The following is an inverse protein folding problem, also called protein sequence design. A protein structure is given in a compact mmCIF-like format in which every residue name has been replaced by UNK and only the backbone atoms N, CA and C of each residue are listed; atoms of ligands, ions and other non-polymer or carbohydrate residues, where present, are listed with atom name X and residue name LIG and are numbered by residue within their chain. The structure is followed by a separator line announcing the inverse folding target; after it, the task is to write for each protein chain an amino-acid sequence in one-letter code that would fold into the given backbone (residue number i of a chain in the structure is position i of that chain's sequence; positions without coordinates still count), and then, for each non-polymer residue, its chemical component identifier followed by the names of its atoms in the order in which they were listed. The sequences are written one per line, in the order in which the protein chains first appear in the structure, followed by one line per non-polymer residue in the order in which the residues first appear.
data_IF_014257663132
#
_entry.id   IF_014257663132
#
_cell.length_a   1.000
_cell.length_b   1.000
_cell.length_c   1.000
_cell.angle_alpha   90.00
_cell.angle_beta   90.00
_cell.angle_gamma   90.00
#
_symmetry.space_group_name_H-M   'P 1'
#
loop_
_entity.id
_entity.type
_entity.pdbx_description
1 polymer ?
#
# COMPACT_ATOMS: atom_id res chain seq x y z
N UNK A 1 20.36 -34.17 -2.88
CA UNK A 1 20.41 -34.19 -1.72
C UNK A 1 19.21 -33.98 -1.10
N UNK A 2 17.43 -34.07 -1.09
CA UNK A 2 16.19 -33.97 -0.77
C UNK A 2 16.02 -33.82 0.83
N UNK A 3 16.30 -32.92 1.47
CA UNK A 3 15.94 -32.90 3.01
C UNK A 3 14.55 -32.46 3.40
N UNK A 4 13.81 -33.72 3.64
CA UNK A 4 12.24 -33.46 3.92
C UNK A 4 12.31 -33.46 5.47
N UNK A 5 11.98 -31.94 5.74
CA UNK A 5 11.73 -31.62 7.16
C UNK A 5 10.64 -31.98 6.94
N UNK A 6 9.80 -32.53 7.59
CA UNK A 6 8.17 -33.34 8.15
C UNK A 6 7.51 -32.29 9.37
N UNK A 7 8.67 -32.22 10.55
CA UNK A 7 8.52 -31.28 11.47
C UNK A 7 9.84 -30.28 12.16
N UNK A 8 9.36 -28.71 12.49
CA UNK A 8 10.36 -28.17 12.98
C UNK A 8 9.85 -27.34 14.11
N UNK A 9 10.16 -27.83 15.04
CA UNK A 9 9.83 -27.13 16.52
C UNK A 9 10.60 -25.93 17.01
N UNK A 10 10.18 -24.71 16.95
CA UNK A 10 11.18 -23.37 16.91
C UNK A 10 11.16 -22.76 15.81
N UNK A 11 11.88 -21.84 15.58
CA UNK A 11 12.12 -20.73 14.72
C UNK A 11 13.08 -21.67 13.43
N UNK A 12 12.85 -21.15 12.17
CA UNK A 12 13.46 -21.82 11.57
C UNK A 12 13.78 -20.32 10.73
N UNK A 13 15.40 -20.62 10.63
CA UNK A 13 15.83 -18.83 9.99
C UNK A 13 16.56 -19.81 8.37
N UNK A 14 16.00 -19.22 7.20
CA UNK A 14 16.23 -18.96 5.93
C UNK A 14 17.17 -17.64 5.71
N UNK A 15 18.78 -18.20 5.48
CA UNK A 15 19.34 -17.05 4.70
C UNK A 15 19.85 -15.86 5.99
N UNK A 16 20.92 -15.06 6.01
CA UNK A 16 21.73 -14.47 6.45
C UNK A 16 22.10 -13.29 6.02
N UNK A 17 21.85 -12.69 4.65
CA UNK A 17 22.10 -11.65 3.99
C UNK A 17 20.74 -11.11 3.38
N UNK A 18 20.36 -9.83 3.01
CA UNK A 18 19.57 -8.90 2.50
C UNK A 18 19.29 -9.22 1.32
N UNK A 19 20.35 -9.93 0.35
CA UNK A 19 20.50 -10.65 -0.69
C UNK A 19 20.10 -12.14 -1.29
N UNK A 20 19.59 -12.88 0.06
CA UNK A 20 19.02 -14.26 -0.21
C UNK A 20 17.67 -14.12 -0.72
N UNK A 21 17.79 -15.05 -1.64
CA UNK A 21 16.20 -15.63 -2.14
C UNK A 21 16.07 -16.84 -1.86
N UNK A 22 14.24 -16.96 -1.23
CA UNK A 22 14.18 -18.36 -1.57
C UNK A 22 13.48 -18.45 -2.58
N UNK A 23 13.00 -19.79 -3.26
CA UNK A 23 12.68 -20.03 -4.40
C UNK A 23 11.57 -21.42 -4.04
N UNK A 24 10.28 -21.02 -3.50
CA UNK A 24 9.39 -21.79 -3.62
C UNK A 24 8.14 -22.16 -4.54
N UNK A 25 8.41 -23.55 -5.24
CA UNK A 25 7.30 -23.77 -6.35
C UNK A 25 6.62 -24.57 -5.73
N UNK A 26 5.18 -24.43 -6.07
CA UNK A 26 4.06 -24.86 -5.59
C UNK A 26 2.94 -23.90 -4.56
N UNK A 27 2.15 -24.45 -4.09
CA UNK A 27 1.48 -23.65 -3.02
C UNK A 27 2.18 -23.25 -1.39
N UNK A 28 2.06 -22.31 -0.64
CA UNK A 28 2.35 -22.00 0.34
C UNK A 28 1.30 -21.28 1.33
N UNK A 29 0.97 -22.13 2.33
CA UNK A 29 0.01 -21.75 3.84
C UNK A 29 0.77 -21.28 4.67
N UNK A 30 0.39 -20.48 5.43
CA UNK A 30 0.29 -20.01 6.96
C UNK A 30 -0.62 -19.89 7.47
N UNK A 31 -0.66 -20.71 8.29
CA UNK A 31 -2.12 -21.43 8.99
C UNK A 31 -1.92 -21.06 10.77
N UNK A 32 -3.18 -20.71 11.61
CA UNK A 32 -2.84 -21.02 13.17
C UNK A 32 -3.50 -22.65 13.38
N UNK A 33 -3.75 -23.04 12.15
CA UNK A 33 -4.44 -24.80 12.38
C UNK A 33 -3.89 -25.33 11.04
N UNK A 34 -4.51 -26.33 10.72
CA UNK A 34 -4.97 -27.44 9.42
C UNK A 34 -6.19 -26.67 8.85
N UNK A 35 -7.11 -26.44 9.48
CA UNK A 35 -8.14 -25.54 8.92
C UNK A 35 -8.43 -24.22 8.99
N UNK A 36 -7.34 -22.92 9.01
CA UNK A 36 -7.84 -22.05 9.66
C UNK A 36 -6.35 -21.62 9.11
N UNK A 37 -6.20 -21.20 7.41
CA UNK A 37 -5.36 -20.30 6.78
C UNK A 37 -5.14 -18.66 7.46
N UNK A 38 -4.16 -17.95 7.41
CA UNK A 38 -3.70 -16.73 7.59
C UNK A 38 -3.36 -16.02 6.24
N UNK A 39 -2.91 -16.82 5.25
CA UNK A 39 -2.27 -16.61 4.72
C UNK A 39 -1.92 -17.45 3.33
N UNK A 40 -2.64 -17.78 2.56
CA UNK A 40 -2.44 -19.10 1.16
C UNK A 40 -2.02 -18.28 -0.45
N UNK A 41 -1.15 -18.68 -0.32
CA UNK A 41 -0.52 -18.80 -1.89
C UNK A 41 -0.86 -20.19 -2.66
N UNK A 42 -2.04 -19.70 -3.33
CA UNK A 42 -2.63 -21.14 -4.15
C UNK A 42 -2.13 -20.58 -5.92
N UNK A 43 -1.25 -21.86 -6.00
CA UNK A 43 -0.93 -22.05 -7.61
C UNK A 43 -1.77 -22.53 -8.89
N UNK A 44 -2.81 -23.20 -7.73
CA UNK A 44 -3.92 -23.73 -8.50
C UNK A 44 -5.01 -22.21 -9.05
N UNK A 45 -5.06 -21.35 -8.41
CA UNK A 45 -6.14 -20.45 -8.46
C UNK A 45 -5.36 -18.98 -8.80
N UNK A 46 -3.69 -18.77 -8.35
CA UNK A 46 -3.08 -17.83 -8.89
C UNK A 46 -3.40 -16.72 -7.69
N UNK A 47 -3.86 -16.76 -6.82
CA UNK A 47 -4.10 -16.06 -5.95
C UNK A 47 -3.57 -16.07 -4.40
N UNK A 48 -3.34 -14.77 -3.67
CA UNK A 48 -2.81 -14.62 -2.56
C UNK A 48 -4.20 -14.14 -1.75
N UNK A 49 -4.94 -15.19 -1.09
CA UNK A 49 -5.74 -15.26 0.36
C UNK A 49 -5.03 -14.67 1.58
N UNK A 50 -5.41 -13.26 2.27
CA UNK A 50 -5.36 -13.34 3.45
C UNK A 50 -6.48 -13.25 3.84
N UNK A 51 -6.58 -12.91 5.49
CA UNK A 51 -7.69 -13.55 6.52
C UNK A 51 -7.89 -11.79 6.89
N UNK A 52 -7.00 -11.06 7.18
CA UNK A 52 -7.18 -9.78 7.22
C UNK A 52 -5.72 -9.13 6.09
N UNK A 53 -5.85 -7.66 6.14
CA UNK A 53 -4.60 -6.67 5.56
C UNK A 53 -4.72 -5.46 6.57
N UNK A 54 -4.21 -4.73 7.12
CA UNK A 54 -3.59 -3.39 7.79
C UNK A 54 -2.42 -3.18 7.03
N UNK A 55 -2.87 -1.86 6.14
CA UNK A 55 -2.24 -1.12 5.64
C UNK A 55 -1.79 -0.71 6.17
N UNK A 56 -0.33 0.02 6.03
CA UNK A 56 -0.06 1.27 6.81
C UNK A 56 -0.58 2.80 6.93
N UNK A 57 -1.16 3.16 7.95
CA UNK A 57 -1.23 4.41 7.96
C UNK A 57 -0.53 5.83 7.96
N UNK A 58 -0.25 6.49 7.79
CA UNK A 58 0.29 7.55 7.97
C UNK A 58 -0.42 8.99 8.36
N UNK A 59 -0.33 9.41 9.44
CA UNK A 59 -1.46 10.89 9.46
C UNK A 59 -0.40 12.21 8.93
N UNK A 60 -1.27 13.43 8.58
CA UNK A 60 -0.70 14.09 8.06
C UNK A 60 -0.99 15.47 8.97
N UNK A 61 -0.51 15.80 9.75
CA UNK A 61 -0.24 17.45 10.29
C UNK A 61 -0.04 18.36 10.25
N UNK A 62 0.92 18.29 9.03
CA UNK A 62 1.66 19.81 8.51
C UNK A 62 0.70 19.82 7.05
N UNK A 63 0.83 21.57 6.71
CA UNK A 63 0.85 22.11 5.30
C UNK A 63 1.37 21.90 4.22
N UNK A 64 2.57 21.05 4.33
CA UNK A 64 3.20 20.53 3.08
C UNK A 64 3.65 18.99 3.77
N UNK A 65 2.89 17.64 2.81
CA UNK A 65 3.60 16.77 2.79
C UNK A 65 3.97 16.17 1.78
N UNK A 66 4.84 15.16 1.77
CA UNK A 66 5.51 14.36 0.44
C UNK A 66 5.58 12.99 0.97
N UNK A 67 4.36 12.16 0.01
CA UNK A 67 4.45 10.75 0.72
C UNK A 67 5.60 9.62 -0.11
N UNK A 68 6.12 8.69 0.79
CA UNK A 68 6.85 7.78 -0.26
C UNK A 68 6.06 6.54 -0.44
N UNK A 69 7.19 5.59 -1.38
CA UNK A 69 6.00 4.32 -1.86
C UNK A 69 5.77 3.04 -0.99
N UNK A 70 5.95 3.41 0.48
CA UNK A 70 5.56 2.57 1.51
C UNK A 70 4.33 2.96 1.87
N UNK A 71 3.56 3.88 1.93
CA UNK A 71 2.49 4.70 2.36
C UNK A 71 1.27 3.77 1.63
N UNK A 72 0.57 3.75 2.21
CA UNK A 72 -0.91 2.52 1.50
C UNK A 72 -2.06 3.71 1.93
N UNK A 73 -2.60 4.04 3.51
CA UNK A 73 -3.19 5.06 4.58
C UNK A 73 -2.69 6.03 4.56
N UNK A 74 -3.00 7.06 3.86
CA UNK A 74 -2.81 8.76 4.31
C UNK A 74 -3.78 9.51 5.24
N UNK A 75 -4.13 9.78 6.08
CA UNK A 75 -5.00 10.58 6.83
C UNK A 75 -4.71 12.21 7.62
N UNK A 76 -5.26 12.80 6.82
CA UNK A 76 -4.68 14.17 7.04
C UNK A 76 -5.77 14.72 8.56
N UNK A 77 -4.81 14.96 9.44
CA UNK A 77 -5.57 15.43 10.60
C UNK A 77 -5.68 16.50 10.73
N UNK A 78 -5.06 17.82 10.08
CA UNK A 78 -5.05 19.32 10.24
C UNK A 78 -5.98 19.80 9.56
N UNK A 79 -6.93 20.59 9.74
CA UNK A 79 -7.68 21.25 9.18
C UNK A 79 -7.62 22.68 8.83
N UNK A 80 -6.47 22.59 8.73
CA UNK A 80 -5.43 23.88 7.12
C UNK A 80 -5.44 23.41 5.88
N UNK A 81 -5.45 24.15 4.64
CA UNK A 81 -4.99 24.17 3.85
C UNK A 81 -3.83 23.04 3.86
N UNK A 82 -3.56 21.81 2.73
CA UNK A 82 -2.80 21.03 2.83
C UNK A 82 -2.34 20.73 1.50
N UNK A 83 -1.17 21.19 0.83
CA UNK A 83 -0.38 20.93 -0.22
C UNK A 83 0.31 19.22 0.09
N UNK A 84 -0.66 18.21 -1.08
CA UNK A 84 0.14 16.76 -0.76
C UNK A 84 0.79 16.51 -2.09
N UNK A 85 2.45 16.16 -1.85
CA UNK A 85 3.02 15.50 -3.09
C UNK A 85 2.50 13.91 -2.79
N UNK A 86 2.10 13.26 -3.73
CA UNK A 86 2.29 11.79 -3.97
C UNK A 86 4.03 11.25 -4.27
N UNK A 87 4.44 10.25 -4.21
CA UNK A 87 5.07 9.35 -5.13
C UNK A 87 4.86 9.49 -6.55
N UNK A 88 6.06 9.70 -7.59
CA UNK A 88 5.85 9.22 -8.55
C UNK A 88 5.25 7.61 -9.27
N UNK A 89 4.18 7.32 -9.82
CA UNK A 89 3.52 6.41 -10.39
C UNK A 89 4.58 5.44 -11.23
N UNK A 90 5.46 5.94 -11.82
CA UNK A 90 6.73 4.82 -11.70
C UNK A 90 7.53 4.48 -10.55
N UNK A 91 7.48 5.21 -9.70
CA UNK A 91 8.45 4.58 -8.33
C UNK A 91 7.51 3.55 -7.38
N UNK A 92 6.29 3.88 -7.59
CA UNK A 92 5.37 3.60 -7.00
C UNK A 92 5.19 1.74 -7.86
N UNK A 93 5.27 1.90 -8.90
CA UNK A 93 5.01 0.56 -9.68
C UNK A 93 3.73 0.21 -9.98
N UNK A 94 3.47 -0.61 -10.83
CA UNK A 94 1.96 -0.73 -11.84
C UNK A 94 1.20 -1.84 -10.45
N UNK A 95 -0.08 -1.53 -10.18
CA UNK A 95 -0.81 -2.14 -9.43
C UNK A 95 -0.26 -1.81 -7.44
N UNK A 96 0.12 -0.63 -7.54
CA UNK A 96 0.09 0.04 -6.43
C UNK A 96 -1.24 0.63 -5.93
N UNK A 97 -1.43 0.78 -4.45
CA UNK A 97 -2.66 1.51 -4.01
C UNK A 97 -2.26 2.60 -3.69
N UNK A 98 -2.96 3.86 -3.28
CA UNK A 98 -2.98 5.20 -2.16
C UNK A 98 -4.21 5.31 -2.29
N UNK A 99 -4.44 5.34 -0.65
CA UNK A 99 -5.78 5.77 -0.19
C UNK A 99 -5.60 7.42 0.29
N UNK A 100 -6.09 8.39 0.34
CA UNK A 100 -6.09 9.87 1.14
C UNK A 100 -7.19 9.91 1.52
N UNK A 101 -7.10 10.74 3.02
CA UNK A 101 -9.08 10.74 3.39
C UNK A 101 -8.36 12.03 4.36
N UNK A 102 -9.21 12.61 4.00
CA UNK A 102 -9.76 13.57 5.22
C UNK A 102 -10.63 13.33 6.08
N UNK A 103 -9.59 13.43 7.63
CA UNK A 103 -10.28 12.94 8.55
C UNK A 103 -11.13 14.01 9.99
N UNK A 104 -10.80 15.50 9.31
CA UNK A 104 -11.21 16.80 10.01
C UNK A 104 -12.98 17.07 9.56
N UNK A 105 -13.88 16.69 10.44
CA UNK A 105 -14.94 17.24 10.25
C UNK A 105 -15.48 18.58 9.62
N UNK A 106 -14.65 19.23 9.89
CA UNK A 106 -14.92 20.81 9.87
C UNK A 106 -13.57 21.43 9.43
N UNK A 107 -13.05 21.10 8.22
CA UNK A 107 -12.24 21.75 7.13
C UNK A 107 -12.19 22.85 7.10
N UNK A 108 -11.69 23.78 7.56
CA UNK A 108 -11.71 25.55 6.57
C UNK A 108 -10.83 25.69 5.08
N UNK A 109 -9.69 24.75 5.44
CA UNK A 109 -8.93 24.67 4.12
C UNK A 109 -9.00 23.30 3.17
N UNK A 110 -8.29 23.44 2.12
CA UNK A 110 -8.48 22.50 0.85
C UNK A 110 -7.21 21.61 1.00
N UNK A 111 -7.50 20.19 0.44
CA UNK A 111 -6.42 19.65 0.37
C UNK A 111 -6.20 19.19 -1.17
N UNK A 112 -4.83 19.62 -1.70
CA UNK A 112 -4.41 19.44 -2.80
C UNK A 112 -3.44 18.09 -3.18
N UNK A 113 -3.98 17.39 -4.08
CA UNK A 113 -2.79 16.54 -4.39
C UNK A 113 -2.54 16.21 -5.04
N UNK A 114 -1.25 16.40 -5.24
CA UNK A 114 -0.52 16.27 -6.44
C UNK A 114 0.62 14.86 -6.54
N UNK A 115 0.94 14.92 -7.72
CA UNK A 115 1.86 13.73 -8.23
C UNK A 115 3.32 14.23 -8.71
N UNK A 116 4.56 13.49 -8.12
CA UNK A 116 5.71 13.94 -7.99
C UNK A 116 6.32 13.67 -9.58
N UNK A 117 7.17 14.02 -10.08
CA UNK A 117 8.07 13.91 -11.55
C UNK A 117 6.75 14.62 -12.64
N UNK A 118 6.65 14.05 -13.78
CA UNK A 118 5.56 14.04 -14.42
C UNK A 118 4.73 13.49 -14.42
N UNK A 119 3.91 12.22 -13.47
CA UNK A 119 2.94 11.77 -13.58
C UNK A 119 2.29 12.42 -13.26
N UNK A 120 0.92 11.77 -13.71
CA UNK A 120 0.01 12.50 -13.49
C UNK A 120 -1.20 11.98 -13.02
N UNK A 121 -2.23 12.47 -12.36
CA UNK A 121 -3.70 11.98 -11.68
C UNK A 121 -4.36 12.70 -12.89
N UNK A 122 -5.20 10.79 -13.20
CA UNK A 122 -6.04 11.15 -14.50
C UNK A 122 -6.20 11.84 -15.86
N UNK A 123 -4.29 12.34 -15.74
CA UNK A 123 -4.47 13.21 -16.81
C UNK A 123 -4.27 14.36 -16.31
N UNK A 124 -4.61 14.90 -15.35
CA UNK A 124 -4.45 16.23 -14.46
C UNK A 124 -2.92 16.34 -13.92
N UNK A 125 -2.45 17.70 -13.49
CA UNK A 125 -1.57 18.10 -12.93
C UNK A 125 -1.52 17.57 -11.03
N UNK A 126 -3.10 18.32 -10.83
CA UNK A 126 -3.20 17.78 -9.62
C UNK A 126 -4.96 17.29 -9.25
N UNK A 127 -5.52 17.20 -8.10
CA UNK A 127 -6.48 16.74 -7.92
C UNK A 127 -7.08 17.38 -6.45
N UNK A 128 -7.87 17.77 -6.55
CA UNK A 128 -8.51 18.97 -5.17
C UNK A 128 -9.60 17.84 -4.34
N UNK A 129 -9.81 17.67 -2.62
CA UNK A 129 -10.23 17.40 -2.41
C UNK A 129 -11.19 17.95 -1.63
N UNK A 130 -12.73 17.97 -1.65
CA UNK A 130 -13.68 18.96 -1.60
C UNK A 130 -14.40 18.20 -0.47
N UNK A 131 -15.74 18.62 0.21
CA UNK A 131 -16.94 18.24 0.89
C UNK A 131 -16.18 18.07 2.04
N UNK A 132 -17.15 17.32 2.68
CA UNK A 132 -17.28 16.96 4.52
C UNK A 132 -16.54 15.21 4.33
N UNK A 133 -15.76 15.33 4.64
CA UNK A 133 -14.43 13.81 5.07
C UNK A 133 -13.95 13.32 3.66
N UNK A 134 -14.09 14.47 2.44
CA UNK A 134 -13.50 13.49 1.72
C UNK A 134 -12.37 12.61 1.51
N UNK A 135 -12.58 12.17 0.30
CA UNK A 135 -11.55 10.41 0.15
C UNK A 135 -11.09 10.44 -1.35
N UNK A 136 -10.22 9.95 -1.45
CA UNK A 136 -9.53 10.01 -3.03
C UNK A 136 -8.60 8.04 -3.07
N UNK A 137 -9.19 7.52 -3.61
CA UNK A 137 -8.41 6.40 -3.79
C UNK A 137 -7.79 6.50 -5.40
N UNK A 138 -6.52 5.92 -5.30
CA UNK A 138 -5.47 5.87 -6.13
C UNK A 138 -4.86 4.37 -6.93
N UNK A 139 -4.62 4.73 -7.86
CA UNK A 139 -4.04 3.14 -9.00
C UNK A 139 -2.96 3.45 -8.92
N UNK A 140 -1.48 2.93 -9.15
CA UNK A 140 -0.70 3.51 -10.51
C UNK A 140 -0.73 2.30 -11.52
N UNK A 141 -0.70 2.63 -12.90
CA UNK A 141 -0.16 2.17 -13.82
C UNK A 141 1.23 1.61 -14.09
N UNK A 142 2.19 2.32 -13.29
CA UNK A 142 3.36 2.38 -13.69
C UNK A 142 4.03 3.84 -14.30
N UNK A 143 3.11 4.23 -15.23
CA UNK A 143 3.21 5.55 -15.49
C UNK A 143 2.27 6.40 -15.11
N UNK A 144 1.29 6.67 -14.68
CA UNK A 144 0.55 7.70 -13.97
C UNK A 144 -0.41 6.87 -13.05
N UNK A 145 -1.29 8.37 -11.98
CA UNK A 145 -2.11 7.55 -11.33
C UNK A 145 -3.75 7.79 -12.08
N UNK A 146 -4.17 6.85 -11.07
CA UNK A 146 -5.76 6.52 -11.66
C UNK A 146 -6.35 6.74 -10.41
N UNK A 147 -7.71 7.66 -10.35
CA UNK A 147 -8.78 7.89 -9.53
C UNK A 147 -9.99 6.27 -9.99
N UNK A 148 -10.38 5.31 -8.88
CA UNK A 148 -10.95 4.44 -8.47
C UNK A 148 -12.29 4.60 -7.09
#
# INVERSE_FOLDING_TARGET
HVKNVTEASGSTFFGNSNGDVHLRTGSMTVALSSSTPILDVSTTTQRVTVRGFAGRYTPVTASLFTSSNAMYLIGVTTGSSVEMRIHAANTAGSGAILVIKDEVASRVGVITVSSSGTTKIDGQGFYQLSGSHPAISLYSNGANWFVY
#
